data_IF_896751802586
#
_entry.id   IF_896751802586
#
_cell.length_a   1.000
_cell.length_b   1.000
_cell.length_c   1.000
_cell.angle_alpha   90.00
_cell.angle_beta   90.00
_cell.angle_gamma   90.00
#
_symmetry.space_group_name_H-M   'P 1'
#
loop_
_entity.id
_entity.type
_entity.pdbx_description
1 polymer ?
#
# COMPACT_ATOMS: atom_id res chain seq x y z
N UNK A 1 5.92 7.92 -14.58
CA UNK A 1 5.69 6.99 -13.57
C UNK A 1 5.29 5.89 -14.72
N UNK A 2 5.98 4.61 -14.77
CA UNK A 2 5.05 2.98 -15.56
C UNK A 2 4.94 2.39 -14.34
N UNK A 3 4.31 1.26 -14.70
CA UNK A 3 3.44 0.11 -14.05
C UNK A 3 4.73 -0.16 -13.77
N UNK A 4 5.72 -0.44 -14.21
CA UNK A 4 7.07 -1.52 -13.80
C UNK A 4 7.77 -0.55 -13.05
N UNK A 5 7.45 0.76 -13.01
CA UNK A 5 8.53 2.11 -11.82
C UNK A 5 7.89 1.40 -10.37
N UNK A 6 6.59 1.50 -10.71
CA UNK A 6 5.59 1.42 -9.15
C UNK A 6 5.68 -0.33 -8.51
N UNK A 7 5.28 -1.27 -9.55
CA UNK A 7 5.72 -2.60 -8.88
C UNK A 7 7.17 -2.23 -8.17
N UNK A 8 8.01 -1.92 -8.86
CA UNK A 8 9.51 -1.83 -8.07
C UNK A 8 9.49 -0.84 -7.10
N UNK A 9 8.81 -0.25 -6.76
CA UNK A 9 8.87 0.69 -5.53
C UNK A 9 7.81 -0.12 -4.09
N UNK A 10 7.16 -0.54 -4.36
CA UNK A 10 5.91 -1.21 -4.03
C UNK A 10 6.85 -2.79 -3.39
N UNK A 11 8.01 -3.42 -4.37
CA UNK A 11 8.94 -4.47 -3.68
C UNK A 11 9.74 -4.04 -2.97
N UNK A 12 10.17 -2.61 -2.94
CA UNK A 12 11.02 -2.07 -2.16
C UNK A 12 10.55 -1.92 -0.99
N UNK A 13 9.35 -1.70 -0.55
CA UNK A 13 8.20 -1.48 0.54
C UNK A 13 8.21 -2.37 1.40
N UNK A 14 7.58 -3.37 0.50
CA UNK A 14 7.20 -4.79 1.04
C UNK A 14 8.65 -5.62 1.49
N UNK A 15 9.90 -5.65 1.07
CA UNK A 15 11.23 -6.06 1.10
C UNK A 15 11.50 -5.76 2.74
N UNK A 16 11.31 -3.86 3.33
CA UNK A 16 11.32 -3.72 4.02
C UNK A 16 10.66 -4.37 5.56
N UNK A 17 8.71 -4.28 5.32
CA UNK A 17 8.03 -4.98 6.22
C UNK A 17 8.04 -6.30 6.31
N UNK A 18 8.32 -6.66 5.41
CA UNK A 18 7.92 -8.45 5.40
C UNK A 18 8.55 -9.03 6.38
N UNK A 19 9.19 -9.14 6.84
CA UNK A 19 10.48 -9.90 8.20
C UNK A 19 9.64 -8.65 9.69
N UNK A 20 8.87 -8.09 9.77
CA UNK A 20 8.39 -7.86 10.76
C UNK A 20 8.01 -8.25 11.53
N UNK A 21 7.95 -8.13 13.02
CA UNK A 21 7.03 -8.82 13.76
C UNK A 21 6.46 -7.93 14.77
N UNK A 22 5.37 -8.51 15.68
CA UNK A 22 3.75 -8.15 16.27
C UNK A 22 4.27 -6.49 16.94
N UNK A 23 5.75 -6.62 17.78
CA UNK A 23 5.62 -5.18 17.96
C UNK A 23 6.46 -4.06 17.35
N UNK A 24 7.10 -4.04 15.75
CA UNK A 24 7.91 -3.23 15.41
C UNK A 24 6.12 -2.68 14.45
N UNK A 25 4.97 -3.81 14.01
CA UNK A 25 3.70 -2.93 13.79
C UNK A 25 3.32 -2.30 14.55
N UNK A 26 3.47 -2.31 15.59
CA UNK A 26 2.72 -1.69 16.52
C UNK A 26 3.47 -0.43 17.07
N UNK A 27 4.25 -0.51 16.91
CA UNK A 27 5.39 0.89 17.08
C UNK A 27 4.85 2.10 16.17
N UNK A 28 5.05 3.29 16.86
CA UNK A 28 4.47 4.41 16.09
C UNK A 28 5.40 5.15 14.86
N UNK A 29 4.70 5.16 13.93
CA UNK A 29 5.75 5.75 12.60
C UNK A 29 6.33 7.23 12.72
N UNK A 30 7.07 7.43 12.33
CA UNK A 30 7.97 8.63 12.29
C UNK A 30 7.22 9.60 11.79
N UNK A 31 6.52 9.36 10.70
CA UNK A 31 5.12 10.44 10.66
C UNK A 31 4.12 10.31 11.48
N UNK A 32 3.93 11.07 12.14
CA UNK A 32 2.53 11.47 13.00
C UNK A 32 2.35 10.85 14.16
N UNK A 33 0.66 10.36 14.35
CA UNK A 33 0.77 9.76 15.75
C UNK A 33 -0.20 8.60 15.69
N UNK A 34 0.13 7.62 14.52
CA UNK A 34 -0.57 5.99 14.55
C UNK A 34 0.80 4.82 14.34
N UNK A 35 -0.18 3.76 14.36
CA UNK A 35 0.98 2.79 14.27
C UNK A 35 1.44 2.72 13.18
N UNK A 36 2.76 1.73 12.98
CA UNK A 36 2.90 1.69 11.35
C UNK A 36 2.28 0.93 10.19
N UNK A 37 1.09 0.26 11.52
CA UNK A 37 0.20 -1.14 11.12
C UNK A 37 -0.59 -0.24 10.48
N UNK A 38 -1.21 0.84 10.73
CA UNK A 38 -2.25 1.59 10.40
C UNK A 38 -2.27 2.13 9.29
N UNK A 39 -0.54 2.70 9.52
CA UNK A 39 0.04 3.69 8.28
C UNK A 39 0.40 2.81 7.12
N UNK A 40 0.50 1.42 6.99
CA UNK A 40 0.43 0.50 5.36
C UNK A 40 -1.01 0.32 5.42
N UNK A 41 -1.86 -0.12 6.63
CA UNK A 41 -3.12 -0.59 5.93
C UNK A 41 -4.21 1.11 5.07
N UNK A 42 -3.48 2.09 5.79
CA UNK A 42 -4.24 2.96 4.82
C UNK A 42 -3.73 3.49 3.51
N UNK A 43 -2.61 2.81 3.11
CA UNK A 43 -1.36 2.71 2.00
C UNK A 43 -2.47 1.28 1.00
N UNK A 44 -2.54 0.70 1.74
CA UNK A 44 -3.07 -0.70 1.22
C UNK A 44 -4.97 -0.01 0.67
N UNK A 45 -5.60 0.87 1.74
CA UNK A 45 -6.90 0.84 1.24
C UNK A 45 -6.41 1.95 0.33
N UNK A 46 -5.89 3.09 -0.18
CA UNK A 46 -5.52 3.77 -0.98
C UNK A 46 -5.62 3.60 -2.73
N UNK A 47 -4.47 2.20 -2.54
CA UNK A 47 -4.22 1.68 -3.52
C UNK A 47 -5.21 0.72 -4.14
N UNK A 48 -5.97 0.33 -3.25
CA UNK A 48 -7.51 -0.34 -3.41
C UNK A 48 -8.18 0.53 -4.51
N UNK A 49 -8.50 1.91 -3.96
CA UNK A 49 -9.10 3.21 -4.20
C UNK A 49 -8.80 3.44 -5.66
N UNK A 50 -7.29 3.33 -5.80
CA UNK A 50 -7.30 3.38 -7.01
C UNK A 50 -7.62 2.56 -8.06
N UNK A 51 -7.54 1.13 -7.53
CA UNK A 51 -7.65 0.53 -8.71
C UNK A 51 -9.21 0.75 -9.09
N UNK A 52 -10.23 0.50 -7.85
CA UNK A 52 -11.98 0.77 -8.26
C UNK A 52 -12.06 2.04 -8.94
N UNK A 53 -10.92 3.26 -9.14
CA UNK A 53 -11.47 3.88 -10.18
C UNK A 53 -11.16 4.29 -11.43
N UNK A 54 -10.08 3.24 -11.50
CA UNK A 54 -9.59 2.85 -13.10
C UNK A 54 -10.80 1.89 -13.71
N UNK A 55 -11.00 0.90 -12.83
CA UNK A 55 -12.00 -0.43 -12.71
C UNK A 55 -13.66 0.70 -13.35
N UNK A 56 -13.68 1.58 -12.81
CA UNK A 56 -15.15 2.72 -12.67
C UNK A 56 -15.65 2.12 -11.99
N UNK A 57 -15.54 1.25 -10.79
CA UNK A 57 -15.95 0.64 -9.83
C UNK A 57 -16.45 1.49 -8.27
N UNK A 58 -17.59 1.14 -7.68
CA UNK A 58 -17.46 2.05 -6.52
C UNK A 58 -16.57 1.34 -5.46
N UNK A 59 -15.82 2.33 -4.65
CA UNK A 59 -14.77 2.05 -3.69
C UNK A 59 -15.00 1.11 -2.34
N UNK A 60 -14.30 0.15 -1.96
CA UNK A 60 -15.39 -0.12 -1.06
C UNK A 60 -13.70 -0.82 -0.48
N UNK A 61 -14.07 -0.83 1.36
CA UNK A 61 -13.36 -0.59 2.29
C UNK A 61 -12.23 -1.95 2.11
N UNK A 62 -11.24 -2.03 2.39
CA UNK A 62 -10.61 -3.45 2.60
C UNK A 62 -10.45 -3.78 3.90
N UNK A 63 -10.82 -4.72 4.05
CA UNK A 63 -10.95 -5.74 5.24
C UNK A 63 -9.55 -5.59 6.11
N UNK A 64 -9.24 -5.09 7.31
CA UNK A 64 -8.22 -5.36 8.37
C UNK A 64 -8.34 -6.99 8.91
N UNK A 65 -7.60 -7.60 8.79
CA UNK A 65 -6.97 -8.93 9.36
C UNK A 65 -6.56 -9.17 10.42
N UNK A 66 -6.83 -10.08 10.77
CA UNK A 66 -7.10 -10.21 12.54
C UNK A 66 -5.07 -10.51 13.53
N UNK A 67 -4.27 -10.24 12.10
CA UNK A 67 -2.51 -9.57 12.61
C UNK A 67 -2.60 -8.92 11.01
N UNK A 68 -1.63 -7.96 11.71
CA UNK A 68 -0.84 -6.89 11.18
C UNK A 68 0.40 -7.78 9.74
N UNK A 69 0.65 -9.02 10.41
CA UNK A 69 1.65 -9.70 9.55
C UNK A 69 1.58 -9.91 7.76
N UNK A 70 0.01 -10.07 8.05
CA UNK A 70 -0.66 -10.04 6.85
C UNK A 70 -0.76 -8.65 5.93
N UNK A 71 -0.35 -7.52 6.28
CA UNK A 71 -0.29 -6.39 5.47
C UNK A 71 0.81 -6.54 4.18
N UNK A 72 1.90 -6.95 3.92
CA UNK A 72 2.30 -6.95 3.06
C UNK A 72 2.41 -7.75 1.65
N UNK A 73 1.49 -8.94 2.16
CA UNK A 73 0.31 -9.40 1.75
C UNK A 73 -0.48 -8.74 0.64
N UNK A 74 -1.22 -8.14 1.72
CA UNK A 74 -2.84 -6.91 1.10
C UNK A 74 -2.24 -6.31 0.15
N UNK A 75 -0.85 -5.93 0.70
CA UNK A 75 -0.25 -4.61 -0.16
C UNK A 75 0.16 -5.26 -1.53
N UNK A 76 0.70 -6.28 -1.87
CA UNK A 76 1.33 -7.00 -2.48
C UNK A 76 -0.32 -7.12 -3.48
N UNK A 77 -1.40 -7.76 -3.06
CA UNK A 77 -2.87 -8.10 -3.76
C UNK A 77 -3.16 -7.36 -4.39
N UNK A 78 -3.89 -5.93 -3.42
CA UNK A 78 -4.19 -4.58 -4.02
C UNK A 78 -3.44 -3.60 -5.44
N UNK A 79 -1.97 -4.27 -5.47
CA UNK A 79 -1.28 -3.50 -6.41
C UNK A 79 -0.84 -4.20 -7.48
N UNK A 80 -1.22 -5.04 -7.48
CA UNK A 80 -1.34 -5.99 -8.67
C UNK A 80 -2.86 -5.66 -9.51
N UNK A 81 -3.80 -6.01 -8.31
CA UNK A 81 -5.31 -5.26 -8.75
C UNK A 81 -5.24 -4.18 -9.81
N UNK A 82 -4.79 -3.05 -8.73
CA UNK A 82 -4.11 -1.92 -9.66
C UNK A 82 -3.80 -1.81 -10.94
N UNK A 83 -3.11 -2.77 -10.98
CA UNK A 83 -2.40 -2.76 -12.56
C UNK A 83 -2.79 -3.76 -13.28
N UNK A 84 -3.44 -4.51 -13.16
CA UNK A 84 -4.06 -5.40 -13.53
C UNK A 84 -5.90 -4.46 -14.54
N UNK A 85 -6.16 -3.50 -13.92
CA UNK A 85 -6.92 -2.43 -14.27
C UNK A 85 -6.78 -1.53 -15.07
N UNK A 86 -5.29 -1.70 -15.48
CA UNK A 86 -4.26 -0.64 -16.65
C UNK A 86 -4.57 0.63 -16.46
N UNK A 87 -4.09 0.85 -15.16
CA UNK A 87 -4.55 2.25 -14.82
C UNK A 87 -3.47 3.17 -15.57
N UNK A 88 -4.22 4.65 -15.55
CA UNK A 88 -3.55 5.99 -16.12
C UNK A 88 -2.38 6.55 -15.61
N UNK A 89 -1.78 7.15 -16.61
CA UNK A 89 -0.61 7.75 -15.58
C UNK A 89 -0.82 8.57 -14.21
N UNK A 90 -1.60 9.24 -14.69
CA UNK A 90 -1.97 9.56 -13.06
C UNK A 90 -2.32 9.26 -11.94
N UNK A 91 -2.91 8.08 -12.09
CA UNK A 91 -3.36 6.73 -10.76
C UNK A 91 -1.60 6.29 -10.38
N UNK A 92 -1.03 6.24 -11.78
CA UNK A 92 0.55 5.38 -11.55
C UNK A 92 1.08 6.45 -10.56
N UNK A 93 0.88 7.58 -10.74
CA UNK A 93 2.21 8.53 -10.20
C UNK A 93 1.52 8.33 -8.65
N UNK A 94 0.41 8.90 -8.67
CA UNK A 94 -0.51 9.08 -6.90
C UNK A 94 -0.23 7.79 -6.04
N UNK A 95 -0.08 6.47 -6.63
CA UNK A 95 0.40 5.25 -5.99
C UNK A 95 1.53 5.09 -5.55
N UNK A 96 2.59 5.72 -7.02
CA UNK A 96 4.05 6.03 -5.91
C UNK A 96 4.49 6.15 -5.34
N UNK A 97 3.83 7.96 -5.42
CA UNK A 97 4.17 8.92 -4.66
C UNK A 97 4.03 8.38 -2.77
N UNK A 98 2.48 7.95 -2.79
CA UNK A 98 2.05 7.07 -1.49
C UNK A 98 2.71 6.05 -0.56
N UNK A 99 3.52 5.05 -2.19
CA UNK A 99 4.36 4.07 -1.58
C UNK A 99 5.65 4.50 -0.91
N UNK A 100 6.02 5.69 -1.80
CA UNK A 100 7.34 6.28 -0.75
C UNK A 100 6.87 7.01 0.16
N UNK A 101 6.36 7.52 0.10
CA UNK A 101 5.92 8.84 1.72
C UNK A 101 5.62 7.54 2.63
N UNK A 102 4.95 6.85 2.29
CA UNK A 102 4.80 5.41 2.96
C UNK A 102 6.01 4.87 3.89
N UNK A 103 7.07 4.45 3.06
CA UNK A 103 8.12 4.31 3.01
C UNK A 103 9.23 4.96 3.78
N UNK A 104 9.01 6.10 3.46
CA UNK A 104 9.61 7.21 4.20
C UNK A 104 9.76 7.35 5.97
N UNK A 105 8.53 6.87 5.88
CA UNK A 105 8.09 7.38 7.31
C UNK A 105 7.93 6.21 8.37
N UNK A 106 8.30 4.68 8.04
CA UNK A 106 8.33 3.79 8.55
C UNK A 106 9.79 3.20 9.24
#
# INVERSE_FOLDING_TARGET
MSAAELDKAVQLLVRQIAHWQQPRWAAVATAGNVSRADLVHRLVQEVANLAADAEREPRRVVPRLDNDLALPDQLRVVTADLLAADPGAEALTRAAAEVTATRSAL
#
